data_IF_117202655639
#
_entry.id   IF_117202655639
#
_cell.length_a   1.000
_cell.length_b   1.000
_cell.length_c   1.000
_cell.angle_alpha   90.00
_cell.angle_beta   90.00
_cell.angle_gamma   90.00
#
_symmetry.space_group_name_H-M   'P 1'
#
loop_
_entity.id
_entity.type
_entity.pdbx_description
1 polymer ?
#
# COMPACT_ATOMS: atom_id res chain seq x y z
N UNK A 1 18.41 11.89 -5.52
CA UNK A 1 16.98 12.05 -5.58
C UNK A 1 16.37 11.33 -4.56
N UNK A 2 16.55 10.18 -3.95
CA UNK A 2 15.82 10.24 -2.72
C UNK A 2 15.76 11.29 -1.95
N UNK A 3 17.05 11.58 -1.18
CA UNK A 3 17.31 12.64 -0.42
C UNK A 3 16.65 13.95 -0.70
N UNK A 4 16.64 14.34 -1.80
CA UNK A 4 15.56 15.65 -1.86
C UNK A 4 14.40 15.33 -2.43
N UNK A 5 13.79 14.19 -2.46
CA UNK A 5 12.48 13.49 -2.34
C UNK A 5 12.00 13.56 -0.95
N UNK A 6 12.97 13.10 0.23
CA UNK A 6 12.72 13.11 1.24
C UNK A 6 12.69 14.64 2.48
N UNK A 7 13.70 15.76 1.49
CA UNK A 7 13.07 17.08 2.41
C UNK A 7 12.68 17.90 1.82
N UNK A 8 11.89 17.23 0.60
CA UNK A 8 10.85 17.51 0.05
C UNK A 8 9.39 17.42 0.89
N UNK A 9 9.47 16.37 0.74
CA UNK A 9 7.81 16.02 1.43
C UNK A 9 8.23 17.06 2.92
N UNK A 10 9.17 16.24 3.70
CA UNK A 10 9.13 16.68 4.79
C UNK A 10 9.03 17.87 5.66
N UNK A 11 9.68 19.14 3.68
CA UNK A 11 9.19 20.54 3.88
C UNK A 11 8.14 20.70 4.19
N UNK A 12 7.27 20.00 3.47
CA UNK A 12 6.14 20.58 3.25
C UNK A 12 4.70 19.40 4.27
N UNK A 13 5.20 18.42 5.00
CA UNK A 13 4.82 18.30 5.86
C UNK A 13 5.09 19.32 7.25
N UNK A 14 6.27 20.08 7.09
CA UNK A 14 6.52 21.04 8.43
C UNK A 14 5.49 22.70 8.40
N UNK A 15 5.21 22.88 6.55
CA UNK A 15 4.49 24.09 6.46
C UNK A 15 3.22 23.22 6.09
N UNK A 16 2.50 22.24 6.44
CA UNK A 16 0.97 21.60 7.52
C UNK A 16 0.69 21.85 8.11
N UNK A 17 1.57 22.51 9.24
CA UNK A 17 1.52 23.36 10.96
C UNK A 17 1.15 24.47 10.76
N UNK A 18 1.61 25.36 9.59
CA UNK A 18 1.83 26.65 9.44
C UNK A 18 0.74 27.33 8.33
N UNK A 19 -0.57 26.18 7.96
CA UNK A 19 -1.35 26.69 6.86
C UNK A 19 -2.29 27.40 7.99
N UNK A 20 -3.23 28.14 6.84
CA UNK A 20 -3.85 29.41 7.62
C UNK A 20 -5.36 29.08 6.79
N UNK A 21 -5.67 28.57 5.66
CA UNK A 21 -6.75 28.71 5.07
C UNK A 21 -6.65 26.91 4.13
N UNK A 22 -7.59 26.48 3.74
CA UNK A 22 -8.15 25.16 3.54
C UNK A 22 -7.30 25.18 1.80
N UNK A 23 -7.38 26.19 1.22
CA UNK A 23 -6.11 26.33 -0.03
C UNK A 23 -4.88 25.84 0.14
N UNK A 24 -4.31 26.89 1.21
CA UNK A 24 -2.85 26.26 1.50
C UNK A 24 -2.87 24.76 1.85
N UNK A 25 -3.68 24.39 2.75
CA UNK A 25 -3.86 23.07 3.18
C UNK A 25 -3.55 22.30 1.91
N UNK A 26 -4.30 22.19 0.74
CA UNK A 26 -4.37 21.49 -0.28
C UNK A 26 -3.44 20.99 -0.97
N UNK A 27 -2.72 22.27 -0.86
CA UNK A 27 -1.63 22.94 -1.85
C UNK A 27 -0.03 21.87 -0.99
N UNK A 28 -0.10 22.20 -0.08
CA UNK A 28 0.74 21.73 0.93
C UNK A 28 0.74 19.73 0.80
N UNK A 29 -0.65 19.40 0.83
CA UNK A 29 -0.38 17.91 0.36
C UNK A 29 -0.38 17.71 -0.85
N UNK A 30 -0.50 18.06 -1.89
CA UNK A 30 0.02 17.98 -3.62
C UNK A 30 1.84 17.94 -3.33
N UNK A 31 2.33 19.23 -2.84
CA UNK A 31 3.87 19.00 -2.45
C UNK A 31 4.04 18.03 -1.86
N UNK A 32 3.56 17.63 -0.27
CA UNK A 32 3.80 15.89 -0.17
C UNK A 32 3.96 14.89 -1.03
N UNK A 33 2.64 14.79 -1.77
CA UNK A 33 2.42 13.83 -2.63
C UNK A 33 3.19 13.60 -4.04
N UNK A 34 4.00 14.86 -4.24
CA UNK A 34 4.88 15.03 -4.86
C UNK A 34 6.42 14.35 -4.80
N UNK A 35 6.61 14.76 -3.43
CA UNK A 35 7.70 14.22 -2.81
C UNK A 35 7.84 12.75 -2.09
N UNK A 36 6.43 12.60 -2.00
CA UNK A 36 6.40 10.74 -1.33
C UNK A 36 6.83 10.09 -2.84
N UNK A 37 6.15 9.91 -3.79
CA UNK A 37 6.06 9.40 -5.03
C UNK A 37 7.63 8.90 -5.44
N UNK A 38 8.92 9.24 -5.61
CA UNK A 38 10.21 8.41 -5.64
C UNK A 38 10.43 8.04 -4.52
N UNK A 39 9.70 7.46 -3.44
CA UNK A 39 10.68 7.19 -2.57
C UNK A 39 10.44 5.82 -2.49
N UNK A 40 9.65 5.16 -3.31
CA UNK A 40 9.60 3.34 -3.06
C UNK A 40 10.34 2.73 -4.43
N UNK A 41 10.27 3.36 -5.56
CA UNK A 41 11.30 3.26 -6.74
C UNK A 41 12.63 3.57 -6.72
N UNK A 42 13.27 5.23 -5.74
CA UNK A 42 14.63 5.32 -5.58
C UNK A 42 15.21 4.05 -4.22
N UNK A 43 14.26 3.98 -2.86
CA UNK A 43 14.81 3.05 -2.22
C UNK A 43 14.74 1.49 -3.04
N UNK A 44 14.11 0.92 -3.77
CA UNK A 44 14.19 -0.11 -4.07
C UNK A 44 15.62 -0.23 -5.40
N UNK A 45 16.03 1.44 -5.97
CA UNK A 45 16.79 1.25 -7.13
C UNK A 45 18.80 1.57 -5.43
N UNK A 46 18.32 2.25 -4.92
CA UNK A 46 19.33 1.61 -3.48
C UNK A 46 19.54 -0.03 -2.98
N UNK A 47 18.76 0.00 -2.93
CA UNK A 47 18.94 -2.11 -2.68
C UNK A 47 19.46 -2.65 -4.08
N UNK A 48 19.20 -2.19 -4.75
CA UNK A 48 19.93 -3.24 -6.22
C UNK A 48 20.96 -2.08 -6.49
N UNK A 49 21.84 -1.17 -6.24
CA UNK A 49 22.94 -0.59 -6.21
C UNK A 49 23.87 -1.21 -5.35
N UNK A 50 23.27 -1.57 -3.82
CA UNK A 50 24.23 -2.18 -2.65
C UNK A 50 24.44 -3.36 -2.65
N UNK A 51 23.26 -3.94 -3.00
CA UNK A 51 22.97 -5.38 -3.35
C UNK A 51 23.65 -6.74 -4.02
N UNK A 52 23.99 -7.52 -3.92
CA UNK A 52 24.18 -8.72 -4.87
C UNK A 52 22.53 -9.13 -4.68
N UNK A 53 21.93 -9.63 -6.20
CA UNK A 53 20.90 -10.49 -6.85
C UNK A 53 20.73 -11.31 -5.66
N UNK A 54 21.31 -12.18 -5.15
CA UNK A 54 20.89 -13.19 -4.53
C UNK A 54 20.82 -12.66 -2.96
N UNK A 55 20.96 -11.69 -2.66
CA UNK A 55 20.74 -11.42 -0.97
C UNK A 55 20.06 -10.18 -0.76
N UNK A 56 19.51 -9.75 -2.07
CA UNK A 56 18.53 -8.80 -1.97
C UNK A 56 17.25 -8.66 -1.40
N UNK A 57 17.04 -9.78 -1.28
CA UNK A 57 15.63 -10.48 -0.21
C UNK A 57 15.08 -9.94 0.97
N UNK A 58 16.81 -9.79 1.58
CA UNK A 58 16.44 -9.52 3.27
C UNK A 58 16.59 -7.91 3.31
N UNK A 59 17.38 -7.00 2.41
CA UNK A 59 17.26 -6.14 2.66
C UNK A 59 15.84 -4.73 1.91
N UNK A 60 15.50 -6.21 0.94
CA UNK A 60 14.10 -5.18 0.27
C UNK A 60 12.80 -6.19 1.69
N UNK A 61 12.91 -6.89 2.26
CA UNK A 61 12.17 -7.02 3.07
C UNK A 61 12.16 -6.24 4.58
N UNK A 62 13.02 -6.54 4.76
CA UNK A 62 13.26 -4.81 5.84
C UNK A 62 12.57 -3.39 5.37
N UNK A 63 13.04 -2.92 4.29
CA UNK A 63 12.56 -1.68 3.39
C UNK A 63 10.80 -1.82 3.37
N UNK A 64 10.53 -3.41 2.83
CA UNK A 64 9.41 -3.38 3.37
C UNK A 64 8.34 -3.76 4.93
N UNK A 65 9.02 -4.11 5.55
CA UNK A 65 8.32 -4.25 6.95
C UNK A 65 8.33 -2.78 7.46
N UNK A 66 9.26 -2.04 7.19
CA UNK A 66 9.39 -0.82 7.94
C UNK A 66 8.06 0.32 7.52
N UNK A 67 7.46 -0.17 6.01
CA UNK A 67 6.10 0.81 6.06
C UNK A 67 4.85 -0.02 6.46
N UNK A 68 5.21 -1.40 6.82
CA UNK A 68 3.95 -1.72 7.56
C UNK A 68 4.33 -1.15 9.06
N UNK A 69 5.22 -1.33 9.64
CA UNK A 69 5.39 -1.05 11.44
C UNK A 69 5.13 0.33 11.09
N UNK A 70 5.52 1.09 10.94
CA UNK A 70 5.55 2.53 10.07
C UNK A 70 3.61 2.84 10.63
N UNK A 71 2.84 2.18 10.12
CA UNK A 71 1.63 2.28 9.66
C UNK A 71 0.93 2.44 11.04
N UNK A 72 1.19 0.71 11.92
CA UNK A 72 0.98 0.57 13.34
C UNK A 72 1.43 1.53 14.12
N UNK A 73 2.74 1.84 14.45
CA UNK A 73 2.96 2.72 15.35
C UNK A 73 2.97 4.20 15.26
N UNK A 74 2.41 4.76 14.60
CA UNK A 74 2.26 6.38 13.82
C UNK A 74 1.22 6.20 14.86
N UNK A 75 -0.34 6.06 14.47
CA UNK A 75 -1.20 6.23 15.32
C UNK A 75 -0.93 6.64 17.25
N UNK A 76 -0.59 5.87 17.45
CA UNK A 76 -0.24 6.20 19.13
C UNK A 76 0.78 7.33 19.20
N UNK A 77 1.78 7.61 18.29
CA UNK A 77 2.67 8.32 18.76
C UNK A 77 2.70 9.30 17.95
N UNK A 78 1.65 9.94 17.01
CA UNK A 78 1.30 10.76 16.46
C UNK A 78 -0.04 11.63 17.36
N UNK A 79 -0.77 10.58 18.26
CA UNK A 79 -1.75 10.81 19.37
C UNK A 79 -1.14 11.34 20.60
N UNK A 80 -0.14 11.13 21.25
CA UNK A 80 0.78 11.73 21.80
C UNK A 80 1.11 13.09 21.94
N UNK A 81 1.90 12.89 20.23
CA UNK A 81 2.36 14.83 20.49
C UNK A 81 0.86 15.70 19.84
N UNK A 82 0.00 15.33 19.69
CA UNK A 82 -1.05 16.03 19.49
C UNK A 82 -1.28 16.62 20.88
N UNK A 83 -1.76 15.69 21.44
CA UNK A 83 -2.17 15.92 23.10
C UNK A 83 -1.01 16.83 23.96
N UNK A 84 -0.26 16.73 23.74
CA UNK A 84 1.25 17.60 24.28
C UNK A 84 1.51 18.92 23.43
N UNK A 85 1.33 19.14 21.83
CA UNK A 85 2.05 20.43 21.03
C UNK A 85 0.88 20.46 19.98
N UNK A 86 -0.35 20.41 20.12
CA UNK A 86 -1.48 20.17 19.36
C UNK A 86 -1.54 19.52 17.19
N UNK A 87 -2.22 19.82 16.25
CA UNK A 87 -1.65 19.08 15.54
C UNK A 87 -0.34 20.28 14.89
N UNK A 88 -0.93 21.39 14.89
CA UNK A 88 -0.01 22.09 13.97
C UNK A 88 1.63 21.77 14.82
N UNK A 89 1.63 22.01 16.03
CA UNK A 89 3.11 21.16 16.35
C UNK A 89 3.86 19.76 16.12
N UNK A 90 2.76 18.95 15.99
CA UNK A 90 2.73 17.77 15.52
C UNK A 90 3.48 17.67 14.09
N UNK A 91 2.97 18.48 13.44
CA UNK A 91 2.94 18.59 11.50
C UNK A 91 4.30 19.02 11.65
N UNK A 92 4.97 20.29 12.63
CA UNK A 92 6.23 21.06 12.22
C UNK A 92 7.37 19.95 12.83
N UNK A 93 6.96 19.71 14.22
CA UNK A 93 7.94 18.52 14.46
C UNK A 93 8.40 17.30 13.99
N UNK A 94 7.42 16.90 13.15
CA UNK A 94 7.69 15.48 12.38
C UNK A 94 8.46 16.17 11.27
N UNK A 95 7.97 17.09 10.65
CA UNK A 95 8.46 17.82 9.15
C UNK A 95 10.26 17.78 9.51
N UNK A 96 10.70 18.75 10.74
CA UNK A 96 11.45 19.06 10.80
C UNK A 96 12.38 17.36 11.13
N UNK A 97 11.77 16.66 12.15
CA UNK A 97 12.88 15.53 11.77
C UNK A 97 12.99 14.64 10.79
N UNK A 98 11.93 14.87 9.80
CA UNK A 98 12.42 14.43 8.76
C UNK A 98 13.04 15.10 7.92
N UNK A 99 13.25 16.69 7.84
CA UNK A 99 14.74 17.25 7.42
C UNK A 99 15.70 16.82 7.63
N UNK A 100 15.76 16.60 9.22
CA UNK A 100 17.09 16.26 9.87
C UNK A 100 17.24 14.76 9.09
N UNK A 101 16.77 13.95 9.18
CA UNK A 101 16.72 12.78 8.38
C UNK A 101 17.81 12.49 7.12
N UNK A 102 16.49 13.08 6.02
CA UNK A 102 17.50 13.74 4.40
C UNK A 102 18.21 14.20 4.17
N UNK A 103 18.48 15.16 5.44
CA UNK A 103 20.02 16.07 5.34
C UNK A 103 21.12 14.62 5.88
N UNK A 104 20.86 13.70 7.11
CA UNK A 104 21.64 12.88 7.27
C UNK A 104 22.42 11.90 6.27
N UNK A 105 20.53 11.44 5.45
CA UNK A 105 20.97 10.63 4.05
C UNK A 105 21.68 11.07 3.23
N UNK A 106 21.62 12.48 3.07
CA UNK A 106 22.55 13.04 1.81
C UNK A 106 24.00 13.32 2.18
N UNK A 107 23.95 13.11 3.53
CA UNK A 107 25.58 13.30 4.05
C UNK A 107 25.87 11.90 4.23
N UNK A 108 25.58 11.25 4.21
CA UNK A 108 26.27 9.80 4.32
C UNK A 108 26.19 8.89 3.71
N UNK A 109 24.75 9.38 2.41
CA UNK A 109 24.50 8.45 1.35
C UNK A 109 25.17 8.76 0.26
N UNK A 110 26.31 7.72 -0.41
CA UNK A 110 27.02 7.82 -1.75
C UNK A 110 26.52 7.24 -2.52
N UNK A 111 26.34 7.85 -3.94
CA UNK A 111 25.91 6.71 -5.25
C UNK A 111 26.81 5.79 -5.46
N UNK A 112 26.84 5.03 -5.98
CA UNK A 112 27.36 3.30 -6.34
C UNK A 112 28.81 4.27 -7.22
N UNK A 113 28.17 4.94 -8.46
CA UNK A 113 28.88 5.79 -9.17
C UNK A 113 30.20 6.15 -8.64
N UNK A 114 29.92 6.82 -7.73
CA UNK A 114 30.89 8.04 -6.95
C UNK A 114 31.41 7.06 -5.78
N UNK A 115 31.69 5.90 -5.41
CA UNK A 115 32.57 5.04 -4.76
C UNK A 115 33.33 4.10 -5.11
N UNK A 116 34.96 4.07 -5.02
CA UNK A 116 35.64 3.34 -5.91
C UNK A 116 35.38 2.12 -4.79
N UNK A 117 35.01 1.13 -5.41
CA UNK A 117 34.82 -0.40 -4.88
C UNK A 117 36.10 -1.05 -4.62
N UNK A 118 36.81 -2.11 -4.15
CA UNK A 118 37.79 -2.95 -4.14
C UNK A 118 37.24 -3.79 -4.86
N UNK A 119 38.00 -5.04 -5.70
CA UNK A 119 38.10 -5.53 -6.32
C UNK A 119 36.84 -6.93 -6.17
N UNK A 120 36.94 -6.89 -5.00
CA UNK A 120 36.23 -7.98 -4.27
C UNK A 120 34.73 -7.63 -4.29
N UNK A 121 34.46 -6.34 -3.69
CA UNK A 121 33.45 -6.19 -3.58
C UNK A 121 32.29 -5.93 -5.24
N UNK A 122 33.15 -5.26 -6.32
CA UNK A 122 32.95 -5.27 -7.36
C UNK A 122 32.39 -7.31 -7.73
N UNK A 123 33.33 -7.79 -7.85
CA UNK A 123 32.98 -9.25 -7.63
C UNK A 123 32.16 -9.62 -7.17
N UNK A 124 31.37 -8.93 -6.03
CA UNK A 124 30.29 -9.47 -5.23
C UNK A 124 29.07 -8.89 -5.84
N UNK A 125 28.86 -7.64 -6.13
CA UNK A 125 28.18 -7.23 -6.54
C UNK A 125 27.35 -7.70 -8.17
N UNK A 126 29.00 -8.20 -8.92
CA UNK A 126 28.74 -8.76 -9.83
C UNK A 126 28.08 -10.19 -10.34
N UNK A 127 28.70 -10.85 -8.85
CA UNK A 127 28.50 -12.27 -9.08
C UNK A 127 26.57 -12.66 -8.82
N UNK A 128 26.53 -13.52 -10.33
CA UNK A 128 25.04 -14.04 -10.59
C UNK A 128 24.16 -12.61 -11.41
N UNK A 129 25.16 -12.11 -11.82
CA UNK A 129 24.14 -10.62 -12.60
C UNK A 129 24.29 -11.24 -13.97
N UNK A 130 23.06 -12.48 -13.85
CA UNK A 130 22.79 -12.81 -15.59
C UNK A 130 21.58 -11.08 -15.98
N UNK A 131 22.38 -10.75 -17.25
CA UNK A 131 21.88 -9.58 -17.74
C UNK A 131 20.28 -10.06 -18.49
N UNK A 132 19.38 -10.64 -17.50
CA UNK A 132 18.01 -10.55 -18.09
C UNK A 132 17.78 -9.30 -18.63
N UNK A 133 18.32 -8.77 -19.82
CA UNK A 133 18.28 -7.63 -20.66
C UNK A 133 16.01 -8.30 -21.27
N UNK A 134 15.17 -7.84 -20.27
CA UNK A 134 13.94 -8.19 -20.55
C UNK A 134 13.65 -7.00 -21.46
N UNK A 135 13.46 -7.05 -23.03
CA UNK A 135 13.43 -6.62 -24.25
C UNK A 135 12.17 -5.22 -23.50
N UNK A 136 12.26 -4.00 -23.86
CA UNK A 136 11.10 -3.36 -23.49
C UNK A 136 10.30 -3.99 -24.15
N UNK A 137 8.99 -3.39 -23.54
CA UNK A 137 7.47 -3.41 -24.30
C UNK A 137 7.36 -2.28 -25.46
N UNK A 138 7.30 -2.30 -26.33
CA UNK A 138 7.40 -1.62 -27.68
C UNK A 138 5.14 -0.67 -27.31
N UNK A 139 5.40 0.27 -27.14
CA UNK A 139 4.26 0.71 -27.43
C UNK A 139 2.87 -0.08 -27.81
N UNK A 140 2.63 -0.38 -28.82
CA UNK A 140 1.96 -1.19 -29.55
C UNK A 140 1.40 -2.33 -28.74
N UNK A 141 2.71 -3.09 -27.87
CA UNK A 141 2.25 -3.96 -26.81
C UNK A 141 1.97 -3.86 -25.64
N UNK A 142 2.56 -2.83 -25.64
CA UNK A 142 1.57 -2.05 -23.79
C UNK A 142 0.11 -1.86 -24.11
N UNK A 143 -0.48 -0.96 -24.99
CA UNK A 143 -1.53 -0.55 -25.27
C UNK A 143 -2.18 -1.98 -25.32
N UNK A 144 -1.65 -3.02 -25.98
CA UNK A 144 -2.51 -4.39 -26.31
C UNK A 144 -3.28 -4.86 -25.00
N UNK A 145 -2.49 -4.87 -23.61
CA UNK A 145 -3.08 -5.15 -22.46
C UNK A 145 -3.93 -4.85 -22.19
N UNK A 146 -4.45 -3.61 -22.44
CA UNK A 146 -6.11 -3.09 -22.24
C UNK A 146 -6.84 -3.63 -22.85
N UNK A 147 -6.69 -4.18 -24.32
CA UNK A 147 -7.55 -5.46 -24.77
C UNK A 147 -8.32 -6.81 -23.93
N UNK A 148 -7.09 -7.25 -23.13
CA UNK A 148 -7.33 -7.93 -22.35
C UNK A 148 -7.94 -8.39 -21.44
N UNK A 149 -9.32 -8.27 -21.15
CA UNK A 149 -10.14 -9.22 -20.22
C UNK A 149 -9.56 -9.15 -18.76
N UNK A 150 -8.45 -10.07 -19.10
CA UNK A 150 -7.76 -10.26 -17.65
C UNK A 150 -6.85 -9.14 -16.93
N UNK A 151 -6.57 -8.08 -17.64
CA UNK A 151 -6.05 -6.78 -17.39
C UNK A 151 -7.39 -5.79 -16.75
N UNK A 152 -8.31 -5.48 -17.14
CA UNK A 152 -9.61 -4.85 -16.37
C UNK A 152 -9.89 -6.30 -15.25
N UNK A 153 -10.03 -6.94 -15.26
CA UNK A 153 -10.17 -8.00 -13.78
C UNK A 153 -9.42 -7.89 -12.73
N UNK A 154 -7.62 -7.43 -13.05
CA UNK A 154 -6.60 -7.32 -12.12
C UNK A 154 -7.09 -5.76 -11.42
N UNK A 155 -7.19 -4.85 -12.38
CA UNK A 155 -7.02 -3.62 -12.26
C UNK A 155 -8.57 -2.91 -11.33
N UNK A 156 -9.98 -3.70 -11.35
CA UNK A 156 -10.69 -3.55 -10.69
C UNK A 156 -10.89 -4.13 -9.46
N UNK A 157 -10.60 -5.25 -9.26
CA UNK A 157 -10.20 -6.17 -8.75
C UNK A 157 -9.15 -5.32 -7.20
N UNK A 158 -7.93 -5.13 -7.94
CA UNK A 158 -7.12 -4.41 -6.99
C UNK A 158 -7.49 -3.29 -6.82
N UNK A 159 -8.26 -2.59 -7.33
CA UNK A 159 -8.93 -1.27 -7.04
C UNK A 159 -9.89 -1.54 -5.40
N UNK A 160 -10.36 -2.73 -5.36
CA UNK A 160 -11.56 -2.97 -4.59
C UNK A 160 -10.87 -3.43 -3.09
N UNK A 161 -9.59 -3.82 -3.31
CA UNK A 161 -8.42 -4.11 -2.37
C UNK A 161 -7.90 -2.61 -1.22
N UNK A 162 -7.89 -1.61 -2.59
CA UNK A 162 -6.80 -0.49 -1.95
C UNK A 162 -7.97 0.23 -1.36
N UNK A 163 -9.43 0.20 -2.12
CA UNK A 163 -10.44 1.40 -1.80
C UNK A 163 -10.62 1.16 -0.34
N UNK A 164 -10.73 -0.43 0.03
CA UNK A 164 -11.26 -0.43 1.50
C UNK A 164 -9.83 -0.03 2.42
N UNK A 165 -8.69 -0.38 2.18
CA UNK A 165 -7.23 0.09 2.87
C UNK A 165 -7.32 1.31 3.29
N UNK A 166 -7.68 2.45 1.82
CA UNK A 166 -7.32 3.77 1.85
C UNK A 166 -8.16 4.04 2.62
N UNK A 167 -9.52 3.65 2.59
CA UNK A 167 -10.81 4.43 3.29
C UNK A 167 -10.45 3.80 5.12
N UNK A 168 -10.38 2.95 5.41
CA UNK A 168 -9.76 2.69 7.20
C UNK A 168 -8.80 3.42 7.19
N UNK A 169 -7.41 3.63 6.16
CA UNK A 169 -6.24 4.41 6.54
C UNK A 169 -6.50 5.77 6.63
N UNK A 170 -7.54 6.56 5.78
CA UNK A 170 -7.79 7.64 6.06
C UNK A 170 -9.08 8.16 7.53
N UNK A 171 -9.60 7.25 7.55
CA UNK A 171 -10.98 7.31 8.08
C UNK A 171 -11.28 6.76 9.66
N UNK A 172 -10.61 6.38 9.72
CA UNK A 172 -10.55 4.92 11.07
C UNK A 172 -10.25 5.58 12.32
N UNK A 173 -9.62 6.23 12.73
CA UNK A 173 -9.35 7.04 13.61
C UNK A 173 -10.71 8.15 14.08
N UNK A 174 -11.14 8.70 13.12
CA UNK A 174 -12.22 9.74 13.20
C UNK A 174 -13.28 8.76 12.85
N UNK A 175 -13.40 7.72 12.47
CA UNK A 175 -14.71 7.05 12.84
C UNK A 175 -14.99 6.46 14.68
N UNK A 176 -13.74 6.16 15.15
CA UNK A 176 -13.66 5.74 16.57
C UNK A 176 -13.78 6.97 17.29
N UNK A 177 -13.67 7.89 16.70
CA UNK A 177 -13.92 9.35 17.29
C UNK A 177 -14.97 9.77 17.34
N UNK A 178 -15.60 9.72 16.13
CA UNK A 178 -16.89 10.26 15.92
C UNK A 178 -18.01 9.53 16.61
N UNK A 179 -18.10 7.48 16.18
CA UNK A 179 -19.04 7.01 16.24
C UNK A 179 -19.25 6.79 17.63
N UNK A 180 -17.97 6.44 18.44
CA UNK A 180 -17.87 5.87 20.00
C UNK A 180 -17.48 6.85 21.32
N UNK A 181 -17.03 8.34 20.64
CA UNK A 181 -16.85 9.84 21.62
C UNK A 181 -15.66 9.09 22.00
N UNK A 182 -14.73 8.61 21.48
CA UNK A 182 -13.18 8.33 21.54
C UNK A 182 -12.68 9.52 21.95
N UNK A 183 -11.91 10.13 23.74
CA UNK A 183 -10.57 10.44 23.25
C UNK A 183 -9.44 10.25 22.34
N UNK A 184 -8.65 11.26 22.34
CA UNK A 184 -7.93 10.99 21.55
C UNK A 184 -6.90 9.74 21.53
N UNK A 185 -6.20 9.85 22.83
CA UNK A 185 -5.61 9.33 23.69
C UNK A 185 -5.67 7.43 22.88
N UNK A 186 -7.33 7.25 23.84
CA UNK A 186 -7.91 5.58 23.01
C UNK A 186 -7.61 5.43 21.79
N UNK A 187 -8.55 6.71 20.88
CA UNK A 187 -8.20 5.95 19.43
C UNK A 187 -6.75 6.12 19.41
N UNK A 188 -5.87 7.01 19.49
CA UNK A 188 -4.62 6.39 18.60
C UNK A 188 -4.40 4.86 19.26
N UNK A 189 -4.40 4.54 20.49
CA UNK A 189 -3.96 3.21 20.57
C UNK A 189 -5.20 2.28 20.13
N UNK A 190 -6.41 2.57 19.69
CA UNK A 190 -7.40 1.56 19.53
C UNK A 190 -7.24 1.14 17.73
N UNK A 191 -6.54 2.53 17.09
CA UNK A 191 -6.14 2.52 15.96
C UNK A 191 -4.67 1.48 15.27
N UNK A 192 -3.95 1.44 16.59
CA UNK A 192 -3.14 0.71 15.83
C UNK A 192 -3.86 -0.88 16.20
N UNK A 193 -4.47 -1.65 16.80
CA UNK A 193 -4.89 -3.13 16.28
C UNK A 193 -4.85 -3.32 14.95
N UNK A 194 -5.99 -2.61 14.24
CA UNK A 194 -6.59 -3.12 12.88
C UNK A 194 -5.20 -3.54 11.95
N UNK A 195 -4.48 -2.39 12.28
CA UNK A 195 -2.89 -2.41 11.25
C UNK A 195 -2.17 -3.12 11.54
N UNK A 196 -2.35 -3.81 12.65
CA UNK A 196 -1.31 -5.18 13.50
C UNK A 196 -1.82 -6.40 12.62
N UNK A 197 -3.40 -6.32 12.83
CA UNK A 197 -4.53 -7.72 11.74
C UNK A 197 -3.78 -7.52 10.68
N UNK A 198 -3.97 -6.19 9.51
CA UNK A 198 -3.69 -6.18 8.44
C UNK A 198 -1.88 -6.94 8.28
N UNK A 199 -1.15 -6.21 8.99
CA UNK A 199 0.00 -7.09 8.87
C UNK A 199 0.17 -8.71 8.83
N UNK A 200 -0.55 -8.72 10.01
CA UNK A 200 -0.62 -10.56 10.05
C UNK A 200 -1.32 -11.29 9.07
N UNK A 201 -2.20 -10.50 7.99
CA UNK A 201 -2.71 -11.24 7.20
C UNK A 201 -1.63 -11.19 6.03
N UNK A 202 -0.59 -10.37 5.69
CA UNK A 202 0.49 -10.38 4.99
C UNK A 202 0.97 -11.55 5.09
N UNK A 203 1.37 -11.91 6.45
CA UNK A 203 2.44 -12.83 6.53
C UNK A 203 1.89 -14.22 6.47
N UNK A 204 0.59 -14.12 7.12
CA UNK A 204 -0.12 -15.31 7.00
C UNK A 204 -0.35 -16.10 5.61
N UNK A 205 -0.51 -14.75 4.51
CA UNK A 205 -0.95 -15.18 2.99
C UNK A 205 0.76 -16.13 2.48
N UNK A 206 1.58 -16.15 2.80
CA UNK A 206 2.94 -16.23 2.28
C UNK A 206 2.80 -17.53 2.69
N UNK A 207 2.56 -18.38 4.16
CA UNK A 207 2.68 -19.54 4.37
C UNK A 207 0.89 -20.03 3.72
N UNK A 208 -0.26 -19.79 3.65
CA UNK A 208 -1.20 -20.58 3.17
C UNK A 208 -1.13 -20.49 1.36
N UNK A 209 -0.64 -19.71 0.60
CA UNK A 209 -0.30 -19.60 -0.47
C UNK A 209 0.99 -21.25 -1.10
N UNK A 210 1.79 -21.27 0.21
CA UNK A 210 2.93 -22.24 -0.29
C UNK A 210 2.53 -23.62 0.42
N UNK A 211 1.57 -23.22 1.37
CA UNK A 211 0.83 -24.90 1.86
C UNK A 211 -0.29 -25.29 0.54
N UNK A 212 -1.03 -24.31 0.35
CA UNK A 212 -1.21 -25.06 -1.13
C UNK A 212 -1.05 -25.29 -2.41
N UNK A 213 0.24 -24.70 -2.41
CA UNK A 213 0.85 -25.27 -3.90
C UNK A 213 1.73 -26.08 -3.58
N UNK A 214 2.30 -26.61 -2.44
CA UNK A 214 2.92 -27.62 -1.83
C UNK A 214 1.56 -29.28 -1.71
N UNK A 215 0.82 -28.43 -1.78
CA UNK A 215 -0.63 -29.56 -1.74
C UNK A 215 -1.00 -30.14 -3.10
N UNK A 216 -0.82 -29.74 -3.86
CA UNK A 216 -0.83 -29.62 -5.57
C UNK A 216 -1.73 -28.92 -6.04
N UNK A 217 -1.88 -27.70 -5.48
CA UNK A 217 -2.78 -27.01 -6.41
C UNK A 217 -2.02 -25.75 -7.43
N UNK A 218 -2.76 -25.93 -8.47
CA UNK A 218 -1.80 -25.25 -9.49
C UNK A 218 -1.76 -23.26 -8.64
N UNK A 219 -0.62 -22.84 -9.19
CA UNK A 219 -0.32 -21.75 -8.82
C UNK A 219 -1.40 -20.25 -8.36
N UNK A 220 -1.51 -20.50 -10.00
CA UNK A 220 -2.51 -19.38 -10.81
C UNK A 220 -3.68 -20.11 -9.78
N UNK A 221 -4.68 -20.24 -9.37
CA UNK A 221 -5.69 -21.04 -8.71
C UNK A 221 -5.58 -20.76 -7.49
N UNK A 222 -4.42 -21.28 -6.65
CA UNK A 222 -4.42 -21.14 -5.48
C UNK A 222 -4.71 -19.11 -4.50
N UNK A 223 -3.31 -18.51 -5.37
CA UNK A 223 -3.43 -17.65 -5.60
C UNK A 223 -4.83 -16.66 -5.44
N UNK A 224 -5.64 -17.21 -6.58
CA UNK A 224 -7.39 -16.38 -6.93
C UNK A 224 -7.96 -17.11 -6.11
N UNK A 225 -7.69 -18.56 -5.41
CA UNK A 225 -8.83 -18.36 -4.49
C UNK A 225 -8.55 -17.97 -2.89
N UNK A 226 -7.32 -17.03 -3.22
CA UNK A 226 -6.82 -16.36 -1.60
C UNK A 226 -7.28 -15.05 -2.12
N UNK A 227 -7.43 -14.82 -2.94
CA UNK A 227 -7.90 -13.14 -3.12
C UNK A 227 -9.19 -13.19 -2.63
N UNK A 228 -10.05 -14.10 -3.78
CA UNK A 228 -11.67 -14.26 -3.65
C UNK A 228 -12.12 -14.15 -2.33
N UNK A 229 -11.87 -15.11 -1.47
CA UNK A 229 -11.81 -15.40 -0.25
C UNK A 229 -11.66 -14.24 0.69
N UNK A 230 -10.19 -13.90 0.52
CA UNK A 230 -10.02 -12.46 1.44
C UNK A 230 -10.89 -11.03 1.00
N UNK A 231 -11.35 -11.04 -0.13
CA UNK A 231 -12.18 -10.25 -0.50
C UNK A 231 -13.47 -10.50 0.10
N UNK A 232 -14.08 -11.16 0.02
CA UNK A 232 -15.66 -11.62 0.54
C UNK A 232 -15.54 -10.98 2.14
N UNK A 233 -14.85 -12.11 2.45
CA UNK A 233 -14.72 -11.77 4.09
C UNK A 233 -14.19 -10.60 4.45
N UNK A 234 -13.24 -9.95 3.96
CA UNK A 234 -13.04 -8.24 4.24
C UNK A 234 -14.42 -7.61 3.58
N UNK A 235 -15.14 -8.06 2.42
CA UNK A 235 -16.67 -7.14 2.66
C UNK A 235 -18.07 -7.29 3.37
N UNK A 236 -17.85 -9.17 3.93
CA UNK A 236 -18.79 -9.38 5.10
C UNK A 236 -17.98 -8.88 6.66
N UNK A 237 -17.51 -8.54 7.03
CA UNK A 237 -16.82 -7.94 7.83
C UNK A 237 -17.14 -6.43 7.99
N UNK A 238 -16.87 -5.74 7.10
CA UNK A 238 -17.08 -4.23 6.75
C UNK A 238 -18.29 -4.29 6.92
N UNK A 239 -18.92 -4.76 5.97
CA UNK A 239 -20.78 -4.43 6.32
C UNK A 239 -21.15 -4.71 7.61
N UNK A 240 -20.93 -5.85 8.56
CA UNK A 240 -20.73 -6.22 9.73
C UNK A 240 -20.67 -4.59 10.77
N UNK A 241 -19.24 -4.08 10.37
CA UNK A 241 -19.32 -2.84 11.76
C UNK A 241 -20.27 -1.99 12.06
N UNK A 242 -21.26 -1.70 10.93
CA UNK A 242 -22.00 -0.60 11.83
C UNK A 242 -22.89 -1.26 12.35
N UNK A 243 -23.37 -2.07 12.57
CA UNK A 243 -23.96 -3.02 13.96
C UNK A 243 -23.11 -3.09 15.09
N UNK A 244 -21.87 -2.91 15.16
CA UNK A 244 -21.39 -2.97 16.50
C UNK A 244 -21.43 -2.23 17.01
N UNK A 245 -22.25 -2.66 18.68
CA UNK A 245 -22.14 -2.19 19.97
C UNK A 245 -20.95 -1.16 20.97
N UNK A 246 -20.04 -1.85 20.66
CA UNK A 246 -18.85 -1.64 21.23
C UNK A 246 -17.53 -0.92 20.30
N UNK A 247 -17.23 -0.10 20.51
CA UNK A 247 -15.68 -0.04 19.76
C UNK A 247 -14.66 -0.92 20.10
N UNK A 248 -14.27 -1.17 20.91
CA UNK A 248 -13.53 -3.18 20.90
C UNK A 248 -14.12 -3.70 19.76
N UNK A 249 -15.62 -4.29 19.99
CA UNK A 249 -16.00 -5.27 18.97
C UNK A 249 -16.01 -4.31 17.32
N UNK A 250 -16.01 -3.00 17.00
CA UNK A 250 -15.53 -2.40 16.00
C UNK A 250 -14.32 -2.73 15.28
N UNK A 251 -13.48 -2.66 16.31
CA UNK A 251 -11.82 -2.81 16.05
C UNK A 251 -11.95 -3.79 16.08
N UNK A 252 -11.92 -4.70 16.46
CA UNK A 252 -11.99 -6.37 16.03
C UNK A 252 -12.85 -6.72 14.94
N UNK A 253 -13.78 -6.04 14.20
CA UNK A 253 -14.35 -6.63 13.33
C UNK A 253 -13.77 -5.65 11.96
N UNK A 254 -13.36 -4.47 12.09
CA UNK A 254 -12.37 -3.68 11.09
C UNK A 254 -11.08 -4.33 10.98
N UNK A 255 -10.39 -5.00 12.45
CA UNK A 255 -8.85 -5.85 11.67
C UNK A 255 -9.40 -6.84 11.40
N UNK A 256 -9.98 -7.64 11.85
CA UNK A 256 -10.57 -8.85 10.46
C UNK A 256 -10.90 -8.44 9.42
N UNK A 257 -11.29 -7.11 9.13
CA UNK A 257 -11.56 -6.76 7.95
C UNK A 257 -9.83 -6.55 6.66
N UNK A 258 -9.87 -6.00 7.86
CA UNK A 258 -8.03 -5.17 7.29
C UNK A 258 -7.17 -6.86 7.31
N UNK A 259 -6.73 -7.94 8.26
CA UNK A 259 -6.51 -8.83 8.07
C UNK A 259 -6.63 -9.33 6.43
N UNK A 260 -7.98 -9.61 5.93
CA UNK A 260 -9.12 -10.42 5.20
C UNK A 260 -8.04 -9.51 3.55
N UNK A 261 -8.35 -8.13 3.31
CA UNK A 261 -7.75 -7.65 2.76
C UNK A 261 -6.72 -7.17 2.17
N UNK A 262 -5.72 -7.42 3.54
CA UNK A 262 -4.17 -7.44 3.41
C UNK A 262 -3.72 -9.07 2.71
N UNK A 263 -4.34 -9.84 3.02
CA UNK A 263 -4.16 -11.11 2.75
C UNK A 263 -4.35 -11.10 1.60
N UNK A 264 -5.65 -11.07 0.77
CA UNK A 264 -6.00 -10.79 -0.58
C UNK A 264 -4.69 -9.64 -1.05
N UNK A 265 -4.62 -8.90 -0.53
CA UNK A 265 -3.58 -7.86 -1.47
C UNK A 265 -2.63 -8.67 -1.93
N UNK A 266 -1.86 -9.40 -0.68
CA UNK A 266 -0.46 -9.96 -0.86
C UNK A 266 -0.69 -10.97 -1.35
N UNK A 267 -1.65 -11.95 -2.48
CA UNK A 267 -2.32 -12.57 -3.16
C UNK A 267 -2.26 -12.21 -4.20
N UNK A 268 -2.62 -10.99 -4.79
CA UNK A 268 -2.92 -10.79 -6.10
C UNK A 268 -0.92 -9.93 -6.65
N UNK A 269 -0.43 -9.37 -5.47
CA UNK A 269 1.03 -9.35 -6.12
C UNK A 269 1.48 -10.79 -6.36
N UNK A 270 0.94 -11.87 -6.03
CA UNK A 270 1.87 -12.72 -6.15
C UNK A 270 1.05 -13.70 -7.13
N UNK A 271 -0.26 -12.99 -7.51
CA UNK A 271 -1.26 -13.74 -9.03
C UNK A 271 -0.28 -12.89 -9.89
N UNK A 272 0.36 -11.75 -10.00
CA UNK A 272 1.00 -10.80 -11.38
C UNK A 272 2.05 -11.61 -11.57
N UNK A 273 2.98 -12.33 -10.93
CA UNK A 273 4.44 -13.24 -10.85
C UNK A 273 3.97 -14.57 -11.75
N UNK A 274 3.05 -15.32 -11.42
CA UNK A 274 2.53 -16.05 -12.29
C UNK A 274 1.83 -16.14 -13.06
N UNK A 275 0.57 -14.90 -13.40
CA UNK A 275 0.02 -15.47 -14.76
C UNK A 275 0.30 -14.23 -15.87
N UNK A 276 1.24 -13.85 -15.34
CA UNK A 276 2.06 -12.77 -16.41
C UNK A 276 3.58 -13.17 -16.71
N UNK A 277 3.69 -13.05 -18.35
CA UNK A 277 4.86 -13.80 -19.04
C UNK A 277 5.76 -12.59 -18.03
N UNK A 278 7.05 -12.73 -17.50
CA UNK A 278 7.87 -11.97 -16.72
C UNK A 278 8.26 -10.96 -17.42
N UNK A 279 8.33 -10.54 -18.33
CA UNK A 279 8.68 -9.62 -19.25
C UNK A 279 7.91 -8.35 -19.12
N UNK A 280 6.51 -8.72 -19.18
CA UNK A 280 4.79 -7.94 -18.87
C UNK A 280 4.80 -7.78 -17.48
N UNK A 281 5.76 -8.37 -16.79
CA UNK A 281 5.01 -7.66 -15.06
C UNK A 281 5.01 -6.63 -14.38
N UNK A 282 6.42 -6.21 -15.08
CA UNK A 282 6.51 -4.69 -14.34
C UNK A 282 5.67 -4.10 -15.06
N UNK A 283 4.90 -3.92 -16.27
CA UNK A 283 3.88 -3.05 -16.81
C UNK A 283 2.77 -3.71 -16.25
N UNK A 284 2.17 -4.58 -16.37
CA UNK A 284 1.21 -5.01 -15.78
C UNK A 284 1.03 -5.10 -14.35
N UNK A 285 1.92 -4.76 -13.47
CA UNK A 285 1.99 -4.44 -12.23
C UNK A 285 1.83 -3.07 -12.01
N UNK A 286 2.27 -2.10 -12.63
CA UNK A 286 2.30 -0.50 -12.74
C UNK A 286 0.72 -0.38 -12.80
N UNK A 287 0.32 -0.98 -13.82
CA UNK A 287 -0.56 -0.27 -14.33
C UNK A 287 -2.35 -0.76 -13.29
N UNK A 288 -1.94 -1.97 -13.26
CA UNK A 288 -2.93 -2.11 -11.65
C UNK A 288 -2.84 -1.22 -10.56
N UNK A 289 -1.45 -0.89 -10.31
CA UNK A 289 -1.34 -0.39 -9.33
C UNK A 289 -2.02 1.13 -9.75
N UNK A 290 -1.63 1.76 -10.90
CA UNK A 290 -2.14 3.35 -11.14
C UNK A 290 -3.84 3.46 -10.82
N UNK A 291 -4.63 2.10 -11.63
CA UNK A 291 -5.92 2.09 -11.93
C UNK A 291 -6.35 2.14 -10.36
N UNK A 292 -5.79 1.24 -9.24
CA UNK A 292 -6.40 1.17 -7.82
C UNK A 292 -6.17 2.24 -7.25
N UNK A 293 -5.09 3.21 -7.34
CA UNK A 293 -4.55 4.39 -6.44
C UNK A 293 -5.89 5.43 -7.06
N UNK A 294 -5.86 5.39 -8.50
CA UNK A 294 -7.50 6.49 -8.58
C UNK A 294 -8.50 5.86 -8.02
N UNK A 295 -9.08 4.66 -8.31
CA UNK A 295 -10.43 4.43 -7.59
C UNK A 295 -10.36 4.70 -5.90
N UNK A 296 -8.82 4.24 -5.42
CA UNK A 296 -8.59 4.07 -3.62
C UNK A 296 -8.39 6.08 -3.57
N UNK A 297 -8.63 6.65 -4.25
CA UNK A 297 -8.55 8.20 -4.08
C UNK A 297 -9.66 9.39 -3.67
N UNK A 298 -10.62 8.10 -4.29
CA UNK A 298 -12.13 8.33 -4.01
C UNK A 298 -12.22 7.98 -3.16
N UNK A 299 -12.23 6.99 -2.15
CA UNK A 299 -12.57 6.33 -0.70
C UNK A 299 -12.61 7.58 0.16
N UNK A 300 -11.66 8.19 0.27
CA UNK A 300 -11.71 9.39 1.37
C UNK A 300 -12.67 10.30 1.06
N UNK A 301 -12.75 10.92 -0.01
CA UNK A 301 -13.91 12.16 -0.76
C UNK A 301 -14.86 11.49 -0.81
N UNK A 302 -15.65 10.20 -0.88
CA UNK A 302 -17.43 10.07 -1.04
C UNK A 302 -17.12 10.02 0.72
N UNK A 303 -16.52 9.18 0.99
CA UNK A 303 -16.61 9.02 2.63
C UNK A 303 -16.83 10.91 3.62
N UNK A 304 -15.91 11.41 3.33
CA UNK A 304 -16.26 12.60 3.80
C UNK A 304 -17.85 13.35 3.27
N UNK A 305 -17.81 13.35 1.76
CA UNK A 305 -18.90 13.98 1.42
C UNK A 305 -20.37 12.93 2.31
N UNK A 306 -20.15 11.86 2.38
CA UNK A 306 -21.41 11.20 3.21
C UNK A 306 -21.53 11.47 4.41
N UNK A 307 -20.43 11.40 5.64
CA UNK A 307 -20.28 12.19 6.63
C UNK A 307 -20.43 13.08 6.78
N UNK A 308 -20.27 13.88 5.77
CA UNK A 308 -20.94 15.57 5.96
C UNK A 308 -21.64 15.81 6.44
N UNK A 309 -22.81 14.65 5.20
CA UNK A 309 -24.23 15.47 5.08
C UNK A 309 -25.21 14.41 5.66
N UNK A 310 -24.73 13.10 6.38
CA UNK A 310 -25.24 12.08 6.95
C UNK A 310 -25.07 12.16 8.50
N UNK A 311 -24.17 12.91 9.29
CA UNK A 311 -23.89 12.66 10.19
C UNK A 311 -23.17 11.09 10.62
N UNK A 312 -22.96 9.96 9.52
CA UNK A 312 -22.93 8.73 9.98
C UNK A 312 -21.89 8.07 8.74
N UNK A 313 -21.03 7.13 9.23
CA UNK A 313 -20.15 6.29 8.59
C UNK A 313 -21.28 5.21 7.55
N UNK A 314 -21.95 5.02 8.09
CA UNK A 314 -23.00 3.37 7.78
C UNK A 314 -22.78 3.44 6.43
N UNK A 315 -23.46 4.93 5.33
CA UNK A 315 -23.58 4.42 4.14
C UNK A 315 -22.29 4.31 3.48
N UNK A 316 -20.97 5.07 3.82
CA UNK A 316 -19.65 4.60 3.44
C UNK A 316 -18.67 3.40 3.74
N UNK A 317 -18.96 2.49 5.21
CA UNK A 317 -19.13 0.95 4.80
C UNK A 317 -19.66 0.37 4.07
N UNK A 318 -21.20 0.41 3.92
CA UNK A 318 -21.66 -0.05 3.01
C UNK A 318 -21.26 -0.39 1.73
N UNK A 319 -20.53 1.26 1.45
CA UNK A 319 -20.17 1.23 -0.12
C UNK A 319 -18.82 0.69 -0.39
N UNK A 320 -18.29 0.58 0.65
CA UNK A 320 -16.75 -0.08 1.17
C UNK A 320 -16.73 -1.64 0.48
N UNK A 321 -17.91 -2.35 1.55
CA UNK A 321 -18.33 -3.59 1.59
C UNK A 321 -18.66 -3.77 -0.41
N UNK A 322 -19.38 -2.97 -0.29
CA UNK A 322 -20.07 -3.03 -2.16
C UNK A 322 -18.76 -3.09 -3.01
N UNK A 323 -18.12 -2.01 -3.18
CA UNK A 323 -16.92 -1.96 -3.62
C UNK A 323 -15.71 -3.31 -3.84
N UNK A 324 -16.07 -3.18 -2.76
CA UNK A 324 -14.57 -4.54 -2.28
C UNK A 324 -15.50 -5.95 -3.00
N UNK A 325 -16.69 -6.65 -2.54
CA UNK A 325 -17.36 -7.05 -3.19
C UNK A 325 -17.71 -7.31 -4.62
N UNK A 326 -17.65 -6.42 -5.52
CA UNK A 326 -17.47 -6.18 -7.11
C UNK A 326 -15.96 -6.15 -7.51
N UNK A 327 -14.89 -5.94 -6.44
CA UNK A 327 -13.65 -6.34 -7.19
C UNK A 327 -13.83 -8.21 -6.86
N UNK A 328 -14.00 -8.37 -5.79
CA UNK A 328 -13.91 -10.15 -5.92
C UNK A 328 -14.46 -10.69 -6.98
N UNK A 329 -16.00 -10.13 -7.27
CA UNK A 329 -16.58 -10.28 -8.43
C UNK A 329 -15.86 -10.39 -9.88
N UNK A 330 -15.26 -9.19 -10.15
CA UNK A 330 -13.91 -9.04 -11.16
C UNK A 330 -13.39 -9.68 -11.42
N UNK A 331 -12.11 -10.54 -10.23
CA UNK A 331 -11.44 -11.48 -9.89
C UNK A 331 -12.29 -12.72 -10.16
N UNK A 332 -13.47 -13.11 -9.74
CA UNK A 332 -14.07 -14.26 -10.65
C UNK A 332 -14.22 -14.16 -11.87
N UNK A 333 -14.99 -13.15 -12.88
CA UNK A 333 -15.51 -13.62 -13.72
C UNK A 333 -14.52 -13.20 -14.67
N UNK A 334 -13.10 -11.89 -14.92
CA UNK A 334 -12.94 -11.26 -15.63
C UNK A 334 -11.46 -12.08 -15.98
N UNK A 335 -10.76 -12.32 -14.72
CA UNK A 335 -9.81 -13.11 -15.05
C UNK A 335 -9.77 -14.56 -14.55
N UNK A 336 -9.54 -14.97 -15.89
CA UNK A 336 -10.25 -16.48 -16.26
C UNK A 336 -8.80 -17.26 -17.29
N UNK A 337 -7.98 -16.14 -17.79
CA UNK A 337 -6.88 -16.32 -18.55
C UNK A 337 -5.78 -16.09 -18.03
N UNK A 338 -3.99 -16.52 -17.87
CA UNK A 338 -2.88 -15.77 -18.15
C UNK A 338 -2.79 -14.57 -19.43
N UNK A 339 -2.21 -13.93 -19.40
CA UNK A 339 -1.54 -12.55 -20.46
C UNK A 339 -0.55 -13.53 -20.93
N UNK A 340 -0.86 -13.90 -21.79
CA UNK A 340 0.60 -14.47 -23.05
C UNK A 340 1.07 -13.13 -23.65
N UNK A 341 2.40 -13.29 -23.91
CA UNK A 341 3.20 -12.60 -24.49
C UNK A 341 2.35 -12.45 -25.97
N UNK A 342 2.59 -11.36 -26.52
CA UNK A 342 1.91 -11.24 -27.83
C UNK A 342 2.67 -11.66 -29.11
N UNK A 343 3.99 -11.77 -28.72
CA UNK A 343 5.35 -12.63 -29.80
C UNK A 343 4.78 -14.21 -29.80
N UNK A 344 4.47 -14.49 -28.88
CA UNK A 344 4.30 -16.52 -28.85
C UNK A 344 2.97 -16.78 -29.57
N UNK A 345 2.10 -15.67 -29.78
CA UNK A 345 1.05 -16.16 -30.32
C UNK A 345 0.90 -15.88 -31.74
#
# INVERSE_FOLDING_TARGET
MLGLGMFFWSLFQAMSGMVHSFTQFVLVRIGMGIGEAPMNPCGVKVINDWFNIKERGRPMGFFNAASTIGVAVSPPILAAMMLVMGWRGMFITIGVLGIFLAIGWYMLYRNREHVELTAVEQAYLNAGSVNARRDPLSFAEWRSLFRNRTMWGMMLGFSGINYTAWLYLAWLPGYLQTAYNLDLKSTGLMAAIPFLFGAAGMLVNGYVTDWLVKGGMAPIKSRKICIIAGMFCSAAFTLVVPQATTSMTAVLLIGMALFCIHFAGTSCWGLIHVAVASRMTASVGSIQNFASFICASFAPIITGFIVDTTHSFRLALIICGCVTAAGALAYIFLVRQPINDPRKD
#
